data_IF_124935886422
#
_entry.id   IF_124935886422
#
_cell.length_a   1.000
_cell.length_b   1.000
_cell.length_c   1.000
_cell.angle_alpha   90.00
_cell.angle_beta   90.00
_cell.angle_gamma   90.00
#
_symmetry.space_group_name_H-M   'P 1'
#
loop_
_entity.id
_entity.type
_entity.pdbx_description
1 polymer ?
#
# COMPACT_ATOMS: atom_id res chain seq x y z
N UNK A 1 -20.89 -1.26 -9.04
CA UNK A 1 -19.32 -1.53 -9.37
C UNK A 1 -19.21 -1.53 -7.46
N UNK A 2 -17.94 -1.89 -7.58
CA UNK A 2 -17.84 -2.04 -6.07
C UNK A 2 -16.35 -1.59 -5.58
N UNK A 3 -16.30 -0.52 -4.40
CA UNK A 3 -15.01 0.21 -4.32
C UNK A 3 -13.89 -0.68 -3.73
N UNK A 4 -12.94 -0.55 -3.57
CA UNK A 4 -11.83 -1.68 -3.71
C UNK A 4 -10.43 -0.77 -2.81
N UNK A 5 -10.38 -0.95 -1.43
CA UNK A 5 -9.66 -0.44 -0.43
C UNK A 5 -7.83 -1.37 -0.92
N UNK A 6 -6.79 -0.93 -1.07
CA UNK A 6 -5.58 -1.62 -0.94
C UNK A 6 -4.85 -1.57 -0.15
N UNK A 7 -4.53 -1.99 0.81
CA UNK A 7 -3.42 -2.26 1.88
C UNK A 7 -2.30 -2.29 1.34
N UNK A 8 -1.15 -1.41 1.24
CA UNK A 8 -0.03 -1.39 0.50
C UNK A 8 0.81 -2.09 2.14
N UNK A 9 1.37 -3.03 1.83
CA UNK A 9 2.75 -3.43 2.70
C UNK A 9 2.97 -3.56 4.08
N UNK A 10 1.73 -3.60 4.66
CA UNK A 10 1.52 -3.10 6.28
C UNK A 10 2.40 -4.33 6.96
N UNK A 11 3.83 -4.73 6.40
CA UNK A 11 4.42 -5.45 7.16
C UNK A 11 5.31 -5.75 8.41
N UNK A 12 5.88 -6.16 9.34
CA UNK A 12 6.48 -5.95 10.33
C UNK A 12 7.79 -5.34 9.92
N UNK A 13 8.58 -5.54 8.63
CA UNK A 13 9.30 -5.06 8.62
C UNK A 13 9.59 -3.18 8.76
N UNK A 14 8.15 -2.90 7.71
CA UNK A 14 8.29 -1.72 7.45
C UNK A 14 7.62 -1.05 8.75
N UNK A 15 7.11 -1.86 9.83
CA UNK A 15 6.51 -1.00 10.78
C UNK A 15 7.52 -1.32 12.31
N UNK A 16 7.89 -2.32 12.61
CA UNK A 16 8.57 -2.38 13.91
C UNK A 16 9.91 -3.02 13.59
N UNK A 17 10.23 -3.32 12.17
CA UNK A 17 11.38 -4.38 12.03
C UNK A 17 12.33 -2.93 11.79
N UNK A 18 13.66 -3.71 10.44
CA UNK A 18 15.21 -2.63 10.10
C UNK A 18 14.39 -1.44 9.51
N UNK A 19 13.24 -1.80 8.60
CA UNK A 19 12.82 -0.27 7.65
C UNK A 19 11.75 -0.11 8.45
N UNK A 20 11.10 -0.05 9.67
CA UNK A 20 10.22 0.10 10.49
C UNK A 20 10.77 2.12 10.91
N UNK A 21 9.55 2.98 11.27
CA UNK A 21 9.54 3.74 11.28
C UNK A 21 8.65 4.33 12.54
N UNK A 22 8.39 5.90 13.23
CA UNK A 22 7.46 5.95 14.22
C UNK A 22 6.45 6.56 13.70
N UNK A 23 6.42 6.84 12.00
CA UNK A 23 5.32 7.39 11.33
C UNK A 23 4.59 5.69 11.08
N UNK A 24 5.04 5.14 10.85
CA UNK A 24 4.43 3.46 9.89
C UNK A 24 3.97 3.28 11.39
N UNK A 25 3.98 3.38 12.53
CA UNK A 25 3.76 2.52 13.64
C UNK A 25 2.52 3.42 14.06
N UNK A 26 2.75 4.92 14.19
CA UNK A 26 1.21 5.40 14.54
C UNK A 26 0.19 5.30 13.17
N UNK A 27 0.40 5.04 12.21
CA UNK A 27 -0.88 4.56 11.20
C UNK A 27 -1.42 3.39 11.38
N UNK A 28 -0.52 2.35 11.85
CA UNK A 28 -1.35 1.53 11.90
C UNK A 28 -2.71 1.08 12.81
N UNK A 29 -3.06 1.89 13.86
CA UNK A 29 -4.87 2.09 14.45
C UNK A 29 -5.51 2.24 13.50
N UNK A 30 -5.03 3.10 12.76
CA UNK A 30 -5.86 4.26 11.45
C UNK A 30 -5.96 3.52 9.97
N UNK A 31 -4.70 2.62 10.28
CA UNK A 31 -5.25 1.43 8.62
C UNK A 31 -6.01 0.11 9.46
N UNK A 32 -6.20 -0.09 10.44
CA UNK A 32 -6.94 -0.87 11.06
C UNK A 32 -8.57 -0.84 11.16
N UNK A 33 -8.54 1.03 11.61
CA UNK A 33 -9.92 1.41 12.00
C UNK A 33 -10.67 1.64 10.10
N UNK A 34 -9.90 1.72 9.31
CA UNK A 34 -10.19 2.00 7.69
C UNK A 34 -10.85 0.74 7.11
N UNK A 35 -10.12 -0.06 7.36
CA UNK A 35 -10.11 -2.16 6.62
C UNK A 35 -12.13 -2.01 7.64
N UNK A 36 -11.34 -1.74 8.71
CA UNK A 36 -13.01 -2.15 9.15
C UNK A 36 -14.23 -1.84 8.99
N UNK A 37 -14.09 -0.23 8.71
CA UNK A 37 -15.45 0.49 8.30
C UNK A 37 -14.85 0.77 6.79
N UNK A 38 -14.46 0.39 6.17
CA UNK A 38 -14.60 0.47 4.49
C UNK A 38 -15.60 -0.09 3.85
N UNK A 39 -16.17 0.22 3.07
CA UNK A 39 -17.81 -0.44 2.15
C UNK A 39 -16.77 -1.17 1.08
N UNK A 40 -16.69 -2.33 0.60
CA UNK A 40 -16.08 -2.52 -0.43
C UNK A 40 -15.67 -3.91 -0.17
N UNK A 41 -14.57 -4.75 -1.16
CA UNK A 41 -13.68 -5.33 -1.17
C UNK A 41 -12.13 -4.41 -0.83
N UNK A 42 -11.67 -5.78 0.09
CA UNK A 42 -10.16 -5.18 0.59
C UNK A 42 -9.57 -6.17 0.47
N UNK A 43 -8.25 -5.25 -0.18
CA UNK A 43 -6.97 -6.75 -0.92
C UNK A 43 -5.59 -5.60 0.23
N UNK A 44 -4.76 -6.79 -0.19
CA UNK A 44 -3.43 -5.65 0.78
C UNK A 44 -2.53 -6.64 -0.30
N UNK A 45 -1.12 -5.81 -0.30
CA UNK A 45 -0.27 -6.73 -1.06
C UNK A 45 1.04 -6.80 0.32
N UNK A 46 1.63 -7.07 -0.27
CA UNK A 46 2.71 -8.17 0.90
C UNK A 46 4.48 -8.17 -0.26
N UNK A 47 4.94 -7.69 -0.17
CA UNK A 47 6.67 -7.53 -0.15
C UNK A 47 7.43 -8.41 0.35
N UNK A 48 7.76 -9.57 -0.78
CA UNK A 48 8.23 -10.52 -0.98
C UNK A 48 9.46 -10.44 -1.36
N UNK A 49 10.27 -10.99 -0.92
CA UNK A 49 12.10 -11.13 -1.37
C UNK A 49 12.20 -12.60 -0.68
N UNK A 50 13.34 -12.87 -1.55
CA UNK A 50 13.78 -14.47 -1.48
C UNK A 50 15.57 -14.42 -0.62
N UNK A 51 16.41 -15.23 -0.26
CA UNK A 51 17.37 -15.57 0.43
C UNK A 51 18.50 -14.60 -0.64
N UNK A 52 18.15 -14.26 -1.96
CA UNK A 52 19.31 -13.70 -2.86
C UNK A 52 18.96 -12.15 -2.85
N UNK A 53 18.30 -11.84 -2.00
CA UNK A 53 17.84 -9.98 -2.24
C UNK A 53 19.15 -9.07 -2.43
N UNK A 54 20.44 -9.52 -1.38
CA UNK A 54 21.50 -8.69 -1.21
C UNK A 54 22.18 -8.87 -2.98
N UNK A 55 21.45 -9.51 -3.74
CA UNK A 55 22.42 -9.92 -5.05
C UNK A 55 21.75 -9.43 -6.37
N UNK A 56 20.47 -8.88 -5.99
CA UNK A 56 19.17 -8.16 -6.30
C UNK A 56 19.63 -6.55 -6.96
N UNK A 57 19.72 -5.84 -7.64
CA UNK A 57 19.63 -4.56 -8.10
C UNK A 57 19.29 -3.54 -6.81
N UNK A 58 18.06 -3.90 -6.01
CA UNK A 58 17.26 -3.45 -4.93
C UNK A 58 18.36 -3.69 -3.77
N UNK A 59 18.73 -4.46 -3.51
CA UNK A 59 19.58 -5.29 -2.15
C UNK A 59 21.04 -4.37 -2.48
N UNK A 60 21.58 -4.31 -3.63
CA UNK A 60 22.64 -3.11 -4.07
C UNK A 60 23.10 -1.68 -3.59
N UNK A 61 21.27 -1.03 -3.80
CA UNK A 61 21.10 0.41 -3.52
C UNK A 61 20.30 0.27 -2.06
N UNK A 62 19.96 -0.75 -1.66
CA UNK A 62 19.08 -0.63 -0.24
C UNK A 62 19.82 -2.27 0.59
N UNK A 63 21.08 -2.04 1.11
CA UNK A 63 21.61 -3.03 1.79
C UNK A 63 21.23 -3.70 3.24
N UNK A 64 19.50 -3.77 3.50
CA UNK A 64 19.13 -4.16 4.33
C UNK A 64 18.10 -4.93 4.04
N UNK A 65 18.28 -6.29 4.09
CA UNK A 65 17.33 -7.52 3.70
C UNK A 65 16.30 -7.79 4.57
N UNK A 66 15.27 -7.44 3.79
CA UNK A 66 13.30 -7.15 4.41
C UNK A 66 13.01 -7.51 3.95
N UNK A 67 11.42 -8.03 4.30
CA UNK A 67 10.38 -8.91 3.42
C UNK A 67 10.80 -10.60 3.13
N UNK A 68 11.85 -11.29 3.81
CA UNK A 68 12.07 -12.55 3.23
C UNK A 68 11.61 -13.18 2.99
N UNK A 69 11.14 -14.32 2.50
CA UNK A 69 9.71 -15.05 2.48
C UNK A 69 9.60 -16.00 3.37
N UNK A 70 8.37 -16.30 4.36
CA UNK A 70 8.20 -16.95 5.74
C UNK A 70 9.08 -16.66 6.72
N UNK A 71 9.90 -15.16 6.98
CA UNK A 71 10.28 -14.86 7.88
C UNK A 71 9.29 -13.69 8.79
N UNK A 72 9.47 -13.86 9.79
CA UNK A 72 8.20 -13.14 10.75
C UNK A 72 8.37 -11.14 10.78
N UNK A 73 9.28 -11.00 9.88
CA UNK A 73 9.69 -9.64 9.38
C UNK A 73 8.81 -9.31 8.11
N UNK A 74 8.76 -10.72 7.23
CA UNK A 74 7.58 -10.74 6.10
C UNK A 74 6.04 -10.43 6.57
N UNK A 75 5.74 -11.04 7.28
CA UNK A 75 4.40 -11.11 8.18
C UNK A 75 3.34 -9.80 8.37
N UNK A 76 2.19 -9.59 7.62
CA UNK A 76 1.41 -8.40 7.72
C UNK A 76 1.47 -8.30 9.31
N UNK A 77 1.51 -6.93 10.18
CA UNK A 77 1.29 -6.56 10.89
C UNK A 77 -0.07 -7.51 11.34
N UNK A 78 0.17 -7.84 12.94
CA UNK A 78 -1.07 -8.91 13.25
C UNK A 78 -2.38 -8.41 13.17
N UNK A 79 -2.28 -7.12 13.92
CA UNK A 79 -3.60 -6.32 13.71
C UNK A 79 -4.16 -6.24 12.32
N UNK A 80 -3.71 -5.57 11.67
CA UNK A 80 -4.00 -5.48 9.86
C UNK A 80 -4.18 -6.50 9.44
N UNK A 81 -3.45 -7.49 9.70
CA UNK A 81 -4.05 -9.01 8.91
C UNK A 81 -5.36 -9.46 10.06
N UNK A 82 -5.60 -9.65 10.88
CA UNK A 82 -6.50 -10.00 11.34
C UNK A 82 -7.80 -9.10 10.78
N UNK A 83 -7.92 -7.97 10.57
CA UNK A 83 -8.45 -6.66 9.99
C UNK A 83 -9.03 -7.51 8.90
N UNK A 84 -8.03 -7.37 8.14
CA UNK A 84 -8.24 -7.98 6.62
C UNK A 84 -9.15 -9.29 6.38
N UNK A 85 -8.53 -10.24 7.23
CA UNK A 85 -9.07 -11.42 7.09
C UNK A 85 -10.54 -11.56 7.75
N UNK A 86 -10.68 -10.65 8.80
CA UNK A 86 -12.31 -10.24 9.16
C UNK A 86 -13.17 -9.65 8.04
N UNK A 87 -12.68 -9.13 6.81
CA UNK A 87 -13.38 -8.51 5.82
C UNK A 87 -13.18 -9.20 4.93
N UNK A 88 -12.46 -10.37 4.33
CA UNK A 88 -12.06 -11.34 3.84
C UNK A 88 -13.23 -11.55 2.39
N UNK A 89 -13.56 -11.26 1.86
CA UNK A 89 -14.63 -11.49 0.47
C UNK A 89 -14.36 -13.02 0.02
N UNK A 90 -15.11 -13.81 -0.23
CA UNK A 90 -15.10 -15.37 -0.62
C UNK A 90 -15.28 -15.33 -1.98
N UNK A 91 -15.65 -14.30 -2.84
CA UNK A 91 -15.43 -14.41 -3.93
C UNK A 91 -13.70 -13.83 -4.84
N UNK A 92 -13.22 -13.46 -3.64
CA UNK A 92 -11.48 -13.64 -3.70
C UNK A 92 -10.94 -14.66 -3.18
N UNK A 93 -10.13 -15.38 -3.65
CA UNK A 93 -9.74 -16.52 -3.52
C UNK A 93 -8.45 -16.15 -2.06
N UNK A 94 -7.51 -15.33 -2.60
CA UNK A 94 -6.42 -14.44 -1.23
C UNK A 94 -6.68 -13.19 -1.57
N UNK A 95 -6.92 -12.42 -0.07
CA UNK A 95 -7.09 -11.45 -0.35
C UNK A 95 -5.29 -10.59 -0.27
N UNK A 96 -4.74 -11.23 -0.03
CA UNK A 96 -3.34 -10.71 -0.38
C UNK A 96 -2.38 -11.13 -1.77
N UNK A 97 -1.55 -9.88 -2.25
CA UNK A 97 -1.21 -10.06 -3.48
C UNK A 97 0.54 -9.84 -3.18
N UNK A 98 1.08 -11.06 -3.47
CA UNK A 98 2.33 -11.53 -3.36
C UNK A 98 3.05 -10.38 -4.28
N UNK A 99 4.61 -9.65 -3.81
CA UNK A 99 4.84 -8.70 -5.14
C UNK A 99 6.37 -8.65 -4.87
N UNK A 100 7.53 -8.53 -5.57
CA UNK A 100 8.67 -8.65 -5.73
C UNK A 100 9.39 -7.24 -6.48
N UNK A 101 8.68 -6.60 -6.49
CA UNK A 101 8.31 -4.92 -6.73
C UNK A 101 8.02 -3.78 -6.17
N UNK A 102 8.22 -2.69 -6.18
CA UNK A 102 7.52 -1.76 -5.46
C UNK A 102 5.85 -1.77 -5.83
N UNK A 103 5.80 -1.34 -7.23
CA UNK A 103 4.28 -2.00 -7.87
C UNK A 103 4.08 -3.25 -8.26
N UNK A 104 2.67 -3.57 -8.14
CA UNK A 104 2.15 -4.52 -8.48
C UNK A 104 1.32 -4.80 -9.91
N UNK A 105 1.86 -5.56 -10.62
CA UNK A 105 1.27 -5.91 -12.29
C UNK A 105 0.16 -6.46 -11.64
N UNK A 106 0.35 -7.64 -10.89
CA UNK A 106 -0.61 -8.43 -10.63
C UNK A 106 -2.40 -8.00 -9.90
N UNK A 107 -1.95 -6.87 -8.77
CA UNK A 107 -3.04 -6.11 -8.66
C UNK A 107 -3.74 -5.88 -9.80
N UNK A 108 -2.43 -4.50 -10.56
CA UNK A 108 -3.11 -4.15 -11.69
C UNK A 108 -3.86 -5.01 -12.68
N UNK A 109 -3.76 -5.96 -13.13
CA UNK A 109 -4.10 -6.84 -13.73
C UNK A 109 -5.70 -7.20 -13.06
N UNK A 110 -5.66 -7.52 -11.67
CA UNK A 110 -7.15 -7.88 -11.14
C UNK A 110 -7.84 -6.89 -11.23
N UNK A 111 -7.32 -5.64 -10.71
CA UNK A 111 -8.49 -4.41 -11.04
C UNK A 111 -8.51 -4.24 -12.39
N UNK A 112 -8.09 -4.28 -13.28
CA UNK A 112 -8.13 -4.02 -14.98
C UNK A 112 -9.39 -5.11 -15.59
N UNK A 113 -9.33 -6.42 -14.52
CA UNK A 113 -9.81 -7.22 -15.16
C UNK A 113 -11.69 -6.77 -14.61
N UNK A 114 -11.74 -6.29 -13.40
CA UNK A 114 -12.52 -5.90 -12.38
C UNK A 114 -13.68 -5.01 -13.46
N UNK A 115 -12.76 -3.68 -13.97
CA UNK A 115 -13.20 -3.16 -14.87
C UNK A 115 -13.82 -2.88 -15.73
N UNK A 116 -13.29 -4.20 -16.65
CA UNK A 116 -13.87 -4.57 -18.09
C UNK A 116 -14.78 -5.29 -17.87
N UNK A 117 -15.14 -5.83 -16.80
CA UNK A 117 -16.38 -6.75 -16.40
C UNK A 117 -17.56 -5.57 -15.70
N UNK A 118 -17.03 -4.18 -15.75
CA UNK A 118 -17.98 -3.47 -15.45
C UNK A 118 -18.26 -3.13 -13.48
N UNK A 119 -17.68 -3.54 -13.18
CA UNK A 119 -17.71 -4.61 -11.21
C UNK A 119 -17.03 -3.33 -10.16
N UNK A 120 -15.54 -2.60 -10.92
CA UNK A 120 -14.87 -1.77 -10.60
C UNK A 120 -15.41 -0.51 -10.11
N UNK A 121 -15.19 -0.01 -8.70
CA UNK A 121 -15.78 1.41 -8.77
C UNK A 121 -14.00 1.86 -8.11
N UNK A 122 -14.17 3.06 -6.98
CA UNK A 122 -13.23 4.13 -7.00
C UNK A 122 -11.90 3.42 -6.14
N UNK A 123 -11.14 3.05 -6.51
CA UNK A 123 -9.65 2.68 -5.72
C UNK A 123 -8.91 3.30 -4.73
N UNK A 124 -8.78 2.87 -3.04
CA UNK A 124 -8.50 3.76 -2.06
C UNK A 124 -7.25 2.87 -1.66
N UNK A 125 -5.88 3.45 -1.87
CA UNK A 125 -4.26 3.17 -1.38
C UNK A 125 -4.13 3.25 0.09
N UNK A 126 -3.78 2.16 1.02
CA UNK A 126 -3.38 3.11 1.92
C UNK A 126 -2.00 2.31 2.69
N UNK A 127 -1.37 2.47 3.38
CA UNK A 127 0.45 2.00 3.82
C UNK A 127 1.53 2.48 3.63
N UNK A 128 2.20 1.33 3.85
CA UNK A 128 3.94 2.45 3.80
C UNK A 128 5.11 1.23 2.43
N UNK A 129 5.42 2.18 2.12
CA UNK A 129 5.79 3.65 2.45
C UNK A 129 5.20 4.19 1.14
N UNK A 130 5.01 5.62 1.71
CA UNK A 130 3.95 6.41 0.52
C UNK A 130 4.98 7.21 -0.29
N UNK A 131 6.47 7.29 -0.38
CA UNK A 131 6.81 7.68 -1.46
C UNK A 131 7.76 6.52 -2.18
N UNK A 132 7.30 5.26 -1.69
CA UNK A 132 7.85 4.26 -2.63
C UNK A 132 6.72 2.92 -3.09
N UNK A 133 6.05 2.23 -2.01
CA UNK A 133 5.51 0.90 -2.62
C UNK A 133 3.57 1.72 -2.79
N UNK A 134 3.55 2.70 -1.88
CA UNK A 134 2.28 3.40 -1.92
C UNK A 134 2.11 4.06 -3.53
N UNK A 135 3.19 5.17 -3.53
CA UNK A 135 3.00 5.92 -4.91
C UNK A 135 3.24 5.17 -6.59
N UNK A 136 4.56 3.90 -5.78
CA UNK A 136 4.62 2.97 -7.02
C UNK A 136 3.09 2.44 -7.75
N UNK A 137 2.46 1.75 -6.76
CA UNK A 137 0.95 1.16 -7.49
C UNK A 137 -0.25 2.35 -7.65
N UNK A 138 0.00 3.19 -6.99
CA UNK A 138 -1.11 4.49 -7.47
C UNK A 138 -0.89 5.24 -9.01
N UNK A 139 0.57 5.17 -9.29
CA UNK A 139 0.86 5.63 -10.33
C UNK A 139 0.53 4.48 -11.16
N UNK A 140 0.46 3.10 -10.99
CA UNK A 140 0.82 1.86 -12.22
C UNK A 140 -0.75 1.84 -12.32
N UNK A 141 -1.45 1.74 -10.83
CA UNK A 141 -3.24 1.97 -11.32
C UNK A 141 -3.63 2.97 -12.11
N UNK A 142 -3.00 4.39 -11.98
CA UNK A 142 -3.74 5.34 -12.74
C UNK A 142 -3.12 5.50 -14.47
N UNK A 143 -2.28 4.47 -14.67
CA UNK A 143 -1.67 4.01 -16.32
C UNK A 143 -2.67 3.26 -16.42
N UNK A 144 -3.05 1.99 -15.70
CA UNK A 144 -3.85 0.68 -16.32
C UNK A 144 -5.06 1.09 -15.87
N UNK A 145 -5.66 1.94 -15.54
CA UNK A 145 -7.32 2.86 -15.30
C UNK A 145 -7.39 3.82 -15.53
N UNK A 146 -7.13 5.02 -16.28
CA UNK A 146 -7.24 6.31 -16.45
C UNK A 146 -8.22 6.64 -16.15
N UNK A 147 -9.41 6.23 -16.05
CA UNK A 147 -10.66 6.68 -15.57
C UNK A 147 -10.89 6.40 -14.57
N UNK A 148 -10.52 5.69 -13.90
CA UNK A 148 -10.66 5.30 -12.66
C UNK A 148 -10.11 5.72 -11.51
N UNK A 149 -11.53 6.58 -10.43
CA UNK A 149 -10.38 7.51 -9.23
C UNK A 149 -9.57 6.24 -8.51
N UNK A 150 -8.19 6.63 -8.65
CA UNK A 150 -7.20 6.38 -8.09
C UNK A 150 -7.03 7.29 -6.55
N UNK A 151 -7.26 6.57 -5.32
CA UNK A 151 -7.50 7.65 -4.12
C UNK A 151 -6.04 7.01 -3.01
N UNK A 152 -5.81 8.32 -2.87
CA UNK A 152 -4.66 7.85 -1.32
C UNK A 152 -5.19 8.16 -0.10
N UNK A 153 -5.59 7.20 0.56
CA UNK A 153 -5.74 8.35 2.51
C UNK A 153 -4.41 8.83 3.03
N UNK A 154 -3.85 9.89 2.93
CA UNK A 154 -2.52 10.70 3.38
C UNK A 154 -2.66 10.21 5.13
N UNK A 155 -3.81 9.90 5.71
CA UNK A 155 -3.71 9.89 7.19
C UNK A 155 -3.58 8.30 7.56
N UNK A 156 -3.63 7.66 6.19
CA UNK A 156 -3.55 6.22 6.98
C UNK A 156 -2.28 5.28 5.96
N UNK A 157 -1.65 6.69 5.43
CA UNK A 157 -0.06 6.55 4.61
C UNK A 157 1.28 7.31 6.10
N UNK A 158 1.92 6.21 5.50
CA UNK A 158 3.33 6.73 6.53
C UNK A 158 4.68 6.62 5.73
N UNK A 159 5.72 7.41 5.60
CA UNK A 159 7.13 7.71 4.79
C UNK A 159 7.67 7.23 6.02
N UNK A 160 9.41 7.10 6.19
CA UNK A 160 10.33 7.18 7.10
C UNK A 160 10.31 9.00 7.28
N UNK A 161 10.29 9.89 6.85
CA UNK A 161 10.00 11.35 7.14
C UNK A 161 8.67 12.09 6.44
N UNK A 162 8.50 12.70 7.04
CA UNK A 162 7.36 13.80 6.68
C UNK A 162 7.61 14.59 5.53
N UNK A 163 8.62 14.84 5.29
CA UNK A 163 9.09 15.28 3.90
C UNK A 163 9.33 14.72 2.45
N UNK A 164 9.39 13.16 2.74
CA UNK A 164 9.01 12.19 1.62
C UNK A 164 7.62 11.91 1.54
N UNK A 165 7.00 11.70 2.40
CA UNK A 165 5.72 11.88 2.69
C UNK A 165 5.03 12.85 1.85
N UNK A 166 5.23 13.88 2.07
CA UNK A 166 4.42 15.12 1.47
C UNK A 166 4.76 15.23 0.12
N UNK A 167 6.68 15.12 0.09
CA UNK A 167 6.87 15.27 -1.81
C UNK A 167 6.06 13.71 -2.67
N UNK A 168 5.67 12.74 -2.25
CA UNK A 168 5.00 11.76 -2.76
C UNK A 168 4.00 12.50 -2.97
N UNK A 169 3.23 12.67 -1.70
CA UNK A 169 2.03 12.88 -2.28
C UNK A 169 1.77 14.16 -3.07
N UNK A 170 2.22 15.10 -3.27
CA UNK A 170 2.75 16.28 -3.94
C UNK A 170 2.49 15.42 -5.44
N UNK A 171 3.55 14.67 -5.76
CA UNK A 171 3.55 14.54 -7.11
C UNK A 171 2.95 13.19 -7.59
N UNK A 172 2.00 12.81 -6.47
CA UNK A 172 0.63 11.81 -6.69
C UNK A 172 -0.15 12.71 -7.18
N UNK A 173 -0.53 13.67 -6.67
CA UNK A 173 -1.59 14.74 -7.06
C UNK A 173 -1.18 15.35 -8.73
N UNK A 174 0.14 15.36 -8.94
CA UNK A 174 0.38 15.75 -10.41
C UNK A 174 -0.02 14.76 -11.52
N UNK A 175 0.23 13.66 -11.13
CA UNK A 175 -0.37 12.67 -11.59
C UNK A 175 -2.17 12.25 -11.43
N UNK A 176 -2.78 13.18 -11.25
CA UNK A 176 -4.18 13.24 -11.45
C UNK A 176 -4.64 12.17 -10.35
N UNK A 177 -4.25 11.60 -9.57
CA UNK A 177 -4.23 10.82 -8.12
C UNK A 177 -5.02 11.78 -6.85
N UNK A 178 -6.14 11.61 -6.38
CA UNK A 178 -6.66 12.34 -5.34
C UNK A 178 -6.12 11.90 -3.90
N UNK A 179 -5.84 12.81 -3.49
CA UNK A 179 -5.48 12.82 -2.17
C UNK A 179 -5.93 13.21 -0.85
N UNK A 180 -6.91 12.28 -0.54
CA UNK A 180 -7.51 12.58 1.03
C UNK A 180 -7.01 12.99 2.20
N UNK A 181 -7.48 13.58 3.16
CA UNK A 181 -7.03 13.37 4.60
C UNK A 181 -5.44 14.21 4.73
N UNK A 182 -5.12 14.63 3.69
CA UNK A 182 -3.40 15.35 3.82
C UNK A 182 -3.92 17.11 4.45
N UNK A 183 -3.74 16.53 5.81
CA UNK A 183 -3.29 17.90 6.51
C UNK A 183 -1.86 18.39 5.90
N UNK A 184 -1.80 19.72 5.66
CA UNK A 184 -0.67 20.53 5.51
C UNK A 184 -0.35 20.60 7.20
N UNK A 185 0.58 20.30 7.84
CA UNK A 185 0.69 21.09 8.76
C UNK A 185 1.53 22.55 8.20
N UNK A 186 0.88 23.16 9.17
CA UNK A 186 1.24 24.52 9.04
C UNK A 186 2.22 25.04 9.08
N UNK A 187 3.70 24.62 8.37
CA UNK A 187 4.94 25.45 8.80
C UNK A 187 4.65 26.93 8.35
N UNK A 188 4.12 27.65 9.54
CA UNK A 188 4.09 29.27 8.99
C UNK A 188 5.55 29.42 8.64
N UNK A 189 6.53 29.87 7.97
CA UNK A 189 6.92 30.80 6.91
C UNK A 189 7.51 32.04 7.66
#
# INVERSE_FOLDING_TARGET
MRDVLVVIDMQNDFITGPLGSSMAKSIVPKVVKKIREFDGLVLATQDTHDDLYLDSQEGKMLPAPHCISGSEGWNLHPYVQKAIYRRHDLSVRDPIIQKNTFGSILLADFLSDMNEKGELGDVTLIGVCTDICVASNAILLKTFLPEVKIIVDAACCASITENRHDAALRTMRSCQIIVQNYFLFNRNI
#
